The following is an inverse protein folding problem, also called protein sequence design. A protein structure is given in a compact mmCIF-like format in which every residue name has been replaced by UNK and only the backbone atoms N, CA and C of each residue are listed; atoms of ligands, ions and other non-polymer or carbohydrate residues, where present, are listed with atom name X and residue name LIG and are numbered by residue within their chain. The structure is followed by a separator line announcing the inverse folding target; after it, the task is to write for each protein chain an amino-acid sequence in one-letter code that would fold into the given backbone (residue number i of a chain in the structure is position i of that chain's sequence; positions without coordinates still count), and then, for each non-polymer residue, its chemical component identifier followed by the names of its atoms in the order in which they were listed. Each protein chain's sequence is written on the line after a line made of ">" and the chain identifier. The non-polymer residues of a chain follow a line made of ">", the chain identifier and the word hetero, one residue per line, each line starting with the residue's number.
data_IF_479737469842
#
_entry.id   IF_479737469842
#
_cell.length_a   1.000
_cell.length_b   1.000
_cell.length_c   1.000
_cell.angle_alpha   90.00
_cell.angle_beta   90.00
_cell.angle_gamma   90.00
#
_symmetry.space_group_name_H-M   'P 1'
#
loop_
_entity.id
_entity.type
_entity.pdbx_description
1 polymer ?
#
# COMPACT_ATOMS: atom_id res chain seq x y z
N UNK A 1 -31.47 -3.77 -10.18
CA UNK A 1 -31.43 -2.26 -10.64
C UNK A 1 -29.72 -2.55 -11.14
N UNK A 2 -28.90 -1.61 -11.48
CA UNK A 2 -28.09 -1.59 -12.76
C UNK A 2 -27.03 -0.93 -11.52
N UNK A 3 -26.07 -1.40 -10.74
CA UNK A 3 -24.79 -0.76 -10.20
C UNK A 3 -24.40 0.37 -10.89
N UNK A 4 -24.22 1.59 -10.36
CA UNK A 4 -23.68 2.67 -11.15
C UNK A 4 -22.24 2.43 -11.28
N UNK A 5 -21.53 2.51 -12.41
CA UNK A 5 -20.43 1.92 -12.76
C UNK A 5 -19.39 2.93 -11.99
N UNK A 6 -19.49 3.97 -12.49
CA UNK A 6 -18.43 5.30 -11.24
C UNK A 6 -18.75 4.65 -9.76
N UNK A 7 -20.00 4.33 -9.05
CA UNK A 7 -19.82 3.48 -7.91
C UNK A 7 -19.07 2.69 -7.33
N UNK A 8 -19.13 2.07 -8.62
CA UNK A 8 -18.33 0.66 -8.48
C UNK A 8 -16.65 0.94 -8.38
N UNK A 9 -16.52 2.02 -9.20
CA UNK A 9 -15.24 2.04 -9.74
C UNK A 9 -14.45 2.43 -8.63
N UNK A 10 -15.32 3.30 -7.36
CA UNK A 10 -14.85 4.07 -6.25
C UNK A 10 -14.52 2.78 -5.28
N UNK A 11 -15.64 2.06 -5.10
CA UNK A 11 -15.42 0.75 -4.41
C UNK A 11 -14.20 -0.09 -4.36
N UNK A 12 -14.37 -0.63 -5.74
CA UNK A 12 -12.92 -1.09 -6.26
C UNK A 12 -11.34 -0.03 -5.96
N UNK A 13 -11.43 0.87 -6.20
CA UNK A 13 -10.51 1.79 -5.81
C UNK A 13 -9.67 1.73 -4.57
N UNK A 14 -11.04 2.21 -3.89
CA UNK A 14 -10.62 1.97 -2.07
C UNK A 14 -10.30 0.82 -1.66
N UNK A 15 -11.09 -0.42 -2.06
CA UNK A 15 -9.93 -1.86 -1.48
C UNK A 15 -8.75 -2.28 -2.26
N UNK A 16 -8.85 -1.85 -3.66
CA UNK A 16 -7.07 -2.04 -4.14
C UNK A 16 -6.24 -0.76 -3.49
N UNK A 17 -7.08 0.44 -3.22
CA UNK A 17 -5.93 1.41 -2.30
C UNK A 17 -5.87 1.05 -1.14
N UNK A 18 -6.61 0.28 -0.33
CA UNK A 18 -6.29 0.31 1.20
C UNK A 18 -5.18 -0.88 1.04
N UNK A 19 -5.23 -1.98 -0.19
CA UNK A 19 -4.10 -2.91 -0.08
C UNK A 19 -2.88 -2.56 -0.22
N UNK A 20 -3.05 -1.14 -1.72
CA UNK A 20 -1.70 -0.70 -1.79
C UNK A 20 -0.85 0.29 -0.76
N UNK A 21 -1.55 0.75 0.18
CA UNK A 21 -1.02 1.38 1.38
C UNK A 21 -0.64 0.38 2.18
N UNK A 22 -0.98 -0.38 2.41
CA UNK A 22 -0.35 -1.37 3.53
C UNK A 22 0.80 -2.18 3.12
N UNK A 23 0.69 -2.91 1.46
CA UNK A 23 1.75 -2.90 0.74
C UNK A 23 3.04 -2.22 0.72
N UNK A 24 2.97 -0.78 0.71
CA UNK A 24 3.54 0.04 0.97
C UNK A 24 4.48 0.81 1.93
N UNK A 25 3.37 0.73 2.73
CA UNK A 25 3.78 0.69 4.38
C UNK A 25 4.52 -0.20 5.29
N UNK A 26 4.69 -1.70 4.99
CA UNK A 26 4.96 -2.58 5.68
C UNK A 26 6.71 -2.69 5.54
N UNK A 27 6.98 -2.59 4.16
CA UNK A 27 8.20 -2.59 4.18
C UNK A 27 9.32 -1.21 5.01
N UNK A 28 8.46 -0.48 5.58
CA UNK A 28 8.66 0.44 6.36
C UNK A 28 7.99 1.02 7.59
N UNK A 29 7.92 -0.14 7.98
CA UNK A 29 7.00 -0.20 9.52
C UNK A 29 8.10 0.18 10.28
N UNK A 30 7.53 1.13 11.56
CA UNK A 30 8.96 1.22 12.53
C UNK A 30 9.82 2.46 12.41
N UNK A 31 9.94 2.15 10.96
CA UNK A 31 10.93 3.20 10.44
C UNK A 31 10.61 4.83 10.97
N UNK A 32 11.81 5.45 11.44
CA UNK A 32 11.57 7.40 11.77
C UNK A 32 11.62 7.84 10.50
N UNK A 33 10.72 8.97 10.78
CA UNK A 33 10.01 9.81 10.15
C UNK A 33 11.43 10.72 9.00
N UNK A 34 13.00 10.76 9.88
CA UNK A 34 13.49 11.04 9.17
C UNK A 34 14.37 9.87 8.27
N UNK A 35 13.91 8.83 8.28
CA UNK A 35 14.27 7.96 7.35
C UNK A 35 13.59 7.94 6.12
N UNK A 36 12.23 7.97 6.17
CA UNK A 36 11.29 8.14 4.98
C UNK A 36 11.47 9.58 4.17
N UNK A 37 12.01 10.55 4.74
CA UNK A 37 12.59 11.96 3.85
C UNK A 37 13.84 11.56 3.31
N UNK A 38 15.10 10.46 3.71
CA UNK A 38 15.44 10.28 2.90
C UNK A 38 15.55 9.26 1.79
N UNK A 39 14.54 8.34 2.36
CA UNK A 39 14.33 6.89 1.32
C UNK A 39 12.86 7.18 1.02
N UNK A 40 12.66 8.67 0.10
CA UNK A 40 11.01 8.39 -0.16
C UNK A 40 10.57 7.03 -0.95
N UNK A 41 9.46 6.41 -0.33
CA UNK A 41 8.72 5.11 -1.38
C UNK A 41 8.31 5.87 -2.83
N UNK A 42 8.66 4.84 -3.80
CA UNK A 42 8.66 5.03 -5.23
C UNK A 42 7.95 4.50 -5.79
N UNK A 43 8.04 3.24 -5.53
CA UNK A 43 7.46 1.77 -5.48
C UNK A 43 7.30 1.05 -4.14
N UNK A 44 6.25 -0.27 -4.79
CA UNK A 44 6.56 -1.85 -4.10
C UNK A 44 7.35 -2.69 -3.91
N UNK A 45 7.86 -2.69 -2.91
CA UNK A 45 9.22 -3.31 -1.79
C UNK A 45 8.80 -4.55 -1.33
N UNK A 46 9.98 -5.12 -1.44
CA UNK A 46 10.53 -6.51 -0.48
C UNK A 46 10.83 -6.24 1.08
N UNK A 47 10.96 -6.96 1.91
CA UNK A 47 11.61 -6.81 3.07
C UNK A 47 10.39 -6.14 4.66
N UNK A 48 11.69 -5.19 4.69
CA UNK A 48 10.84 -4.54 5.78
C UNK A 48 10.48 -5.11 7.22
N UNK A 49 9.96 -5.34 8.31
CA UNK A 49 10.03 -5.82 9.85
C UNK A 49 9.73 -7.42 9.50
N UNK A 50 9.17 -7.47 8.58
CA UNK A 50 8.43 -9.38 8.49
C UNK A 50 8.67 -9.78 7.34
N UNK A 51 9.93 -9.02 6.56
CA UNK A 51 10.71 -9.98 5.15
C UNK A 51 9.38 -10.25 4.42
N UNK A 52 8.27 -9.16 4.55
CA UNK A 52 7.47 -9.41 2.63
C UNK A 52 7.72 -9.78 1.60
N UNK A 53 7.48 -10.41 0.94
CA UNK A 53 7.28 -10.34 -0.65
C UNK A 53 7.30 -8.58 -1.12
N UNK A 54 7.54 -8.68 -2.31
CA UNK A 54 6.83 -7.55 -3.02
C UNK A 54 5.53 -7.45 -3.18
N UNK A 55 4.51 -6.45 -2.55
CA UNK A 55 3.15 -6.09 -3.18
C UNK A 55 2.46 -6.98 -2.13
N UNK A 56 3.05 -8.02 -1.41
CA UNK A 56 2.32 -8.70 -0.34
C UNK A 56 1.86 -7.89 0.86
N UNK A 57 0.46 -8.29 1.00
CA UNK A 57 -0.26 -7.55 2.30
C UNK A 57 -0.14 -8.18 3.16
N UNK A 58 -0.64 -6.77 4.77
CA UNK A 58 -0.27 -7.71 5.97
C UNK A 58 -1.90 -7.44 6.74
#
# INVERSE_FOLDING_TARGET
>A
VPIDKEVMNRVHGSMIGMALGDALGAPVEFRPRKYLLKNPIADLQSGGTWGLQKGQVR
#
